data_IF_756631090638
#
_entry.id   IF_756631090638
#
_cell.length_a   1.000
_cell.length_b   1.000
_cell.length_c   1.000
_cell.angle_alpha   90.00
_cell.angle_beta   90.00
_cell.angle_gamma   90.00
#
_symmetry.space_group_name_H-M   'P 1'
#
loop_
_entity.id
_entity.type
_entity.pdbx_description
1 polymer ?
#
# COMPACT_ATOMS: atom_id res chain seq x y z
N UNK A 1 16.71 4.70 -25.10
CA UNK A 1 15.36 4.67 -23.86
C UNK A 1 15.10 3.63 -23.03
N UNK A 2 15.26 2.57 -23.00
CA UNK A 2 14.62 1.29 -22.00
C UNK A 2 15.67 1.68 -20.87
N UNK A 3 17.22 1.96 -21.49
CA UNK A 3 18.37 2.39 -20.41
C UNK A 3 18.03 3.46 -19.60
N UNK A 4 17.89 4.63 -20.21
CA UNK A 4 17.22 5.82 -19.92
C UNK A 4 15.94 5.40 -18.96
N UNK A 5 15.03 5.04 -18.93
CA UNK A 5 13.99 4.30 -17.78
C UNK A 5 14.45 3.45 -16.69
N UNK A 6 14.91 3.37 -16.72
CA UNK A 6 15.69 2.39 -15.93
C UNK A 6 17.30 3.28 -14.84
N UNK A 7 17.81 3.92 -15.20
CA UNK A 7 18.46 4.96 -14.60
C UNK A 7 16.92 6.05 -14.07
N UNK A 8 16.48 6.26 -14.54
CA UNK A 8 15.30 7.12 -13.78
C UNK A 8 14.39 6.54 -12.79
N UNK A 9 14.63 5.25 -12.61
CA UNK A 9 13.75 4.33 -11.81
C UNK A 9 14.69 4.31 -10.68
N UNK A 10 16.14 4.04 -11.09
CA UNK A 10 17.09 4.15 -9.52
C UNK A 10 17.17 5.26 -9.11
N UNK A 11 17.14 6.29 -10.00
CA UNK A 11 17.03 8.05 -8.82
C UNK A 11 15.79 7.90 -8.77
N UNK A 12 14.69 7.28 -8.70
CA UNK A 12 13.72 7.77 -7.60
C UNK A 12 13.86 7.22 -6.52
N UNK A 13 14.64 6.36 -5.97
CA UNK A 13 15.07 5.40 -4.53
C UNK A 13 15.63 6.94 -3.71
N UNK A 14 15.91 7.93 -4.84
CA UNK A 14 17.08 8.82 -3.99
C UNK A 14 15.98 9.81 -3.35
N UNK A 15 14.55 9.73 -3.51
CA UNK A 15 13.64 10.86 -3.09
C UNK A 15 13.17 10.49 -2.13
N UNK A 16 13.04 10.92 -0.44
CA UNK A 16 12.54 9.93 0.37
C UNK A 16 11.13 9.49 0.09
N UNK A 17 10.28 10.61 -0.77
CA UNK A 17 8.99 10.79 -1.02
C UNK A 17 8.25 9.69 -1.48
N UNK A 18 9.39 9.12 -2.85
CA UNK A 18 9.37 8.02 -3.43
C UNK A 18 9.67 6.54 -2.74
N UNK A 19 10.68 6.65 -1.75
CA UNK A 19 10.57 5.42 -0.80
C UNK A 19 9.37 5.27 -0.14
N UNK A 20 8.59 6.73 0.14
CA UNK A 20 7.26 6.23 1.31
C UNK A 20 6.67 5.83 0.80
N UNK A 21 5.99 6.28 -0.28
CA UNK A 21 4.80 5.51 -2.06
C UNK A 21 5.74 4.26 -1.92
N UNK A 22 6.41 3.66 -2.27
CA UNK A 22 7.16 2.24 -2.16
C UNK A 22 6.15 1.56 -1.13
N UNK A 23 7.01 2.10 0.31
CA UNK A 23 6.35 1.54 1.22
C UNK A 23 4.95 1.31 1.68
N UNK A 24 4.32 2.07 1.27
CA UNK A 24 2.73 1.98 1.15
C UNK A 24 2.25 0.67 -0.10
N UNK A 25 2.94 0.45 -0.84
CA UNK A 25 2.51 -0.72 -1.40
C UNK A 25 3.20 -1.94 -1.12
N UNK A 26 3.99 -2.39 0.07
CA UNK A 26 4.30 -3.42 0.67
C UNK A 26 4.28 -3.08 2.10
N UNK A 27 4.73 -4.48 2.93
CA UNK A 27 5.00 -4.39 4.36
C UNK A 27 4.34 -3.99 5.22
N UNK A 28 4.11 -2.97 6.06
CA UNK A 28 3.18 -3.05 7.43
C UNK A 28 2.55 -1.79 6.78
N UNK A 29 2.82 -1.01 6.13
CA UNK A 29 1.71 0.11 5.44
C UNK A 29 0.79 -0.27 4.41
N UNK A 30 1.25 -1.24 3.87
CA UNK A 30 0.27 -2.19 2.59
C UNK A 30 -0.83 -2.66 3.60
N UNK A 31 -0.73 -3.18 4.87
CA UNK A 31 -1.54 -3.82 5.46
C UNK A 31 -2.72 -2.73 5.98
N UNK A 32 -1.74 -1.72 6.76
CA UNK A 32 -2.85 -0.39 7.32
C UNK A 32 -4.24 0.57 6.04
N UNK A 33 -2.84 0.34 4.85
CA UNK A 33 -3.91 1.27 4.08
C UNK A 33 -4.70 0.19 3.08
N UNK A 34 -4.16 -1.20 3.39
CA UNK A 34 -5.52 -2.10 2.66
C UNK A 34 -6.58 -2.04 3.85
N UNK A 35 -6.14 -2.31 5.04
CA UNK A 35 -7.71 -2.14 6.24
C UNK A 35 -8.59 -1.13 6.11
N UNK A 36 -7.80 0.14 6.03
CA UNK A 36 -8.40 1.50 5.58
C UNK A 36 -9.44 1.63 4.56
N UNK A 37 -9.30 1.38 3.23
CA UNK A 37 -9.88 0.85 2.49
C UNK A 37 -10.57 -0.09 1.88
N UNK A 38 -10.66 -1.20 2.64
CA UNK A 38 -11.55 -2.36 2.85
C UNK A 38 -12.54 -2.64 4.54
N UNK A 39 -13.33 -1.54 4.62
CA UNK A 39 -13.72 -1.42 5.52
C UNK A 39 -13.09 -2.28 7.05
N UNK A 40 -11.79 -1.81 7.43
CA UNK A 40 -11.31 -1.60 8.55
C UNK A 40 -11.15 -3.19 9.19
N UNK A 41 -11.56 -4.21 8.19
CA UNK A 41 -11.37 -5.85 8.60
C UNK A 41 -11.11 -6.35 7.58
N UNK A 42 -10.25 -7.62 7.46
CA UNK A 42 -9.84 -8.67 6.39
C UNK A 42 -9.48 -9.73 7.52
N UNK A 43 -8.93 -11.13 6.51
CA UNK A 43 -8.76 -12.11 7.14
C UNK A 43 -6.84 -12.11 6.69
N UNK A 44 -6.11 -13.19 6.95
CA UNK A 44 -4.52 -12.70 6.54
C UNK A 44 -4.42 -13.32 5.52
N UNK A 45 -5.43 -14.31 4.65
CA UNK A 45 -5.33 -14.84 3.97
C UNK A 45 -5.61 -14.18 2.37
N UNK A 46 -6.65 -12.99 2.48
CA UNK A 46 -6.89 -12.07 1.41
C UNK A 46 -5.23 -11.19 1.66
N UNK A 47 -4.66 -11.15 2.31
CA UNK A 47 -3.42 -9.97 2.56
C UNK A 47 -2.42 -10.92 2.15
N UNK A 48 -2.42 -11.63 2.83
CA UNK A 48 -1.16 -12.69 1.47
C UNK A 48 -1.06 -12.74 0.16
N UNK A 49 -3.04 -12.86 -0.64
CA UNK A 49 -2.88 -13.12 -1.80
C UNK A 49 -2.83 -11.73 -2.50
N UNK A 50 -2.90 -10.22 -1.74
CA UNK A 50 -3.16 -9.22 -2.62
C UNK A 50 -1.24 -8.70 -2.68
N UNK A 51 -0.83 -9.20 -1.15
CA UNK A 51 0.77 -8.79 -1.50
C UNK A 51 1.72 -9.71 -2.07
N UNK A 52 1.12 -10.88 -2.37
CA UNK A 52 2.03 -11.87 -3.17
C UNK A 52 3.26 -12.47 -2.50
N UNK A 53 3.01 -12.35 -1.00
CA UNK A 53 3.66 -13.01 -0.07
C UNK A 53 2.92 -14.64 0.64
N UNK A 54 3.67 -15.15 1.51
CA UNK A 54 3.70 -16.06 2.17
C UNK A 54 2.68 -15.93 3.64
N UNK A 55 2.21 -17.16 3.99
CA UNK A 55 1.57 -17.07 5.12
C UNK A 55 2.23 -16.76 6.80
N UNK A 56 3.94 -17.55 5.94
CA UNK A 56 4.47 -17.05 7.15
C UNK A 56 4.89 -15.43 7.78
N UNK A 57 5.27 -14.79 6.41
CA UNK A 57 5.49 -13.70 6.25
C UNK A 57 4.37 -12.49 6.58
N UNK A 58 3.26 -13.26 6.47
CA UNK A 58 2.01 -12.30 6.82
C UNK A 58 1.89 -12.45 8.32
N UNK A 59 2.27 -13.80 8.94
CA UNK A 59 1.75 -13.87 10.46
C UNK A 59 2.89 -13.02 10.95
N UNK A 60 4.25 -12.95 10.70
CA UNK A 60 5.60 -12.06 11.35
C UNK A 60 5.18 -10.58 11.18
N UNK A 61 4.36 -9.71 9.97
CA UNK A 61 3.97 -8.15 9.68
C UNK A 61 3.10 -8.50 11.13
N UNK A 62 2.15 -9.32 11.05
CA UNK A 62 0.58 -9.13 11.45
C UNK A 62 1.11 -9.05 13.31
N UNK A 63 2.22 -9.89 13.72
CA UNK A 63 2.34 -10.00 15.06
C UNK A 63 3.23 -8.79 15.48
N UNK A 64 4.01 -7.78 14.47
CA UNK A 64 4.73 -6.56 14.70
C UNK A 64 3.14 -5.81 14.99
N UNK A 65 2.51 -5.51 14.04
CA UNK A 65 1.72 -4.70 14.02
C UNK A 65 0.94 -4.46 15.37
N UNK A 66 0.30 -6.14 15.47
CA UNK A 66 -0.26 -6.49 16.93
C UNK A 66 0.25 -5.46 18.05
N UNK A 67 1.78 -5.76 18.37
CA UNK A 67 2.42 -5.11 19.30
C UNK A 67 2.78 -3.97 19.11
N UNK A 68 2.50 -3.11 18.23
CA UNK A 68 2.45 -2.08 17.73
C UNK A 68 1.05 -1.18 18.11
N UNK A 69 -0.14 -2.02 18.19
CA UNK A 69 -1.41 -1.97 18.34
C UNK A 69 -2.26 -1.04 17.07
N UNK A 70 -2.06 -1.35 16.45
CA UNK A 70 -2.05 -0.76 15.07
C UNK A 70 -3.89 -1.60 14.45
N UNK A 71 -3.31 -2.76 14.79
CA UNK A 71 -4.28 -4.19 14.57
C UNK A 71 -4.88 -4.63 15.67
N UNK A 72 -5.37 -5.01 15.23
CA UNK A 72 -6.20 -6.40 16.66
C UNK A 72 -6.69 -7.44 15.74
N UNK A 73 -6.41 -8.74 16.18
CA UNK A 73 -6.93 -10.18 16.21
C UNK A 73 -7.78 -10.75 16.97
N UNK A 74 -8.78 -11.27 16.04
CA UNK A 74 -9.36 -12.02 16.82
C UNK A 74 -10.23 -13.39 16.01
N UNK A 75 -10.85 -14.21 16.74
CA UNK A 75 -11.22 -15.20 15.57
C UNK A 75 -12.62 -15.07 15.30
N UNK A 76 -12.74 -15.53 13.73
CA UNK A 76 -13.82 -15.37 13.02
C UNK A 76 -15.34 -16.05 13.86
N UNK A 77 -16.31 -15.31 14.58
CA UNK A 77 -17.56 -15.60 14.92
C UNK A 77 -18.29 -16.87 13.90
N UNK A 78 -17.94 -16.83 12.87
CA UNK A 78 -18.82 -17.54 11.39
C UNK A 78 -17.67 -18.52 11.01
N UNK A 79 -16.55 -18.42 11.21
CA UNK A 79 -15.69 -19.70 11.26
C UNK A 79 -14.76 -19.74 11.82
N UNK A 80 -14.75 -20.40 12.98
CA UNK A 80 -13.31 -20.45 13.67
C UNK A 80 -12.27 -21.21 13.67
N UNK A 81 -11.73 -21.42 12.41
CA UNK A 81 -10.55 -22.06 11.62
C UNK A 81 -10.43 -20.91 10.81
N UNK A 82 -10.89 -19.43 11.11
CA UNK A 82 -10.23 -18.31 10.56
C UNK A 82 -9.83 -16.97 11.58
N UNK A 83 -8.89 -16.16 11.64
CA UNK A 83 -8.69 -15.13 12.31
C UNK A 83 -9.33 -13.76 11.17
N UNK A 84 -9.77 -12.93 12.04
CA UNK A 84 -10.25 -11.51 11.38
C UNK A 84 -9.08 -10.78 12.09
N UNK A 85 -8.64 -9.83 11.04
CA UNK A 85 -7.64 -8.51 11.56
C UNK A 85 -8.55 -7.59 11.28
N UNK A 86 -8.43 -6.70 12.47
CA UNK A 86 -9.27 -5.25 12.49
C UNK A 86 -8.29 -4.34 12.69
N UNK A 87 -8.28 -2.81 12.18
CA UNK A 87 -7.92 -1.51 12.35
C UNK A 87 -8.46 -0.95 13.57
N UNK A 88 -7.28 -0.96 14.56
CA UNK A 88 -7.30 -0.07 15.57
C UNK A 88 -7.56 1.42 15.73
N UNK A 89 -7.95 1.90 16.52
CA UNK A 89 -8.09 3.78 16.32
C UNK A 89 -6.56 3.98 16.03
N UNK A 90 -5.65 3.82 17.07
CA UNK A 90 -4.15 3.74 16.42
C UNK A 90 -3.61 3.68 15.04
N UNK A 91 -4.15 2.77 14.44
CA UNK A 91 -3.45 2.51 12.89
C UNK A 91 -4.82 2.99 12.18
N UNK A 92 -5.62 3.24 12.48
CA UNK A 92 -6.61 4.58 11.24
C UNK A 92 -6.04 5.88 11.43
N UNK A 93 -5.68 6.30 12.83
CA UNK A 93 -4.86 7.73 13.16
C UNK A 93 -3.68 7.57 12.57
N UNK A 94 -2.80 6.13 11.93
CA UNK A 94 -1.68 6.54 11.41
C UNK A 94 -1.55 6.59 9.98
N UNK A 95 -2.41 6.04 9.54
CA UNK A 95 -2.49 5.58 8.04
C UNK A 95 -3.21 6.34 7.48
N UNK A 96 -3.45 7.28 7.76
CA UNK A 96 -4.87 8.38 7.58
C UNK A 96 -3.68 9.69 7.16
N UNK A 97 -2.90 10.01 8.22
CA UNK A 97 -2.27 10.73 8.14
C UNK A 97 -0.86 10.44 7.13
N UNK A 98 -0.12 9.61 7.28
CA UNK A 98 0.42 8.93 6.24
C UNK A 98 -0.09 9.13 4.65
N UNK A 99 -1.10 8.70 4.65
CA UNK A 99 -2.10 8.91 3.21
C UNK A 99 -2.15 10.45 3.10
N UNK A 100 -2.78 11.30 3.72
CA UNK A 100 -2.96 12.93 3.48
C UNK A 100 -1.54 13.02 3.00
N UNK A 101 -0.40 12.87 3.80
CA UNK A 101 1.32 13.39 3.57
C UNK A 101 1.30 12.80 1.74
N UNK A 102 1.27 11.69 1.89
CA UNK A 102 1.72 11.06 0.32
C UNK A 102 0.85 11.67 -0.72
N UNK A 103 -0.25 11.92 -0.40
CA UNK A 103 -1.24 12.19 -1.54
C UNK A 103 -0.99 14.04 -1.69
N UNK A 104 -0.60 14.84 -0.46
CA UNK A 104 -0.29 16.33 -0.96
C UNK A 104 1.08 16.36 -2.13
N UNK A 105 2.04 15.29 -1.47
CA UNK A 105 3.09 14.98 -2.25
C UNK A 105 3.02 15.01 -3.51
N UNK A 106 2.13 13.82 -3.82
CA UNK A 106 1.67 13.52 -5.27
C UNK A 106 0.87 14.56 -6.23
N UNK A 107 -0.07 15.24 -5.13
CA UNK A 107 -0.58 16.32 -6.01
C UNK A 107 -0.02 17.12 -6.51
N UNK A 108 1.15 17.77 -5.42
CA UNK A 108 2.43 19.00 -5.40
C UNK A 108 3.00 18.21 -6.74
N UNK A 109 3.46 17.31 -7.17
CA UNK A 109 4.31 16.99 -8.34
C UNK A 109 3.03 16.56 -9.46
N UNK A 110 1.75 16.47 -9.68
CA UNK A 110 1.06 16.96 -10.88
C UNK A 110 0.89 18.10 -10.89
N UNK A 111 1.01 18.73 -9.78
CA UNK A 111 0.83 20.29 -10.25
C UNK A 111 1.75 20.98 -11.23
N UNK A 112 3.47 20.46 -10.73
CA UNK A 112 4.19 21.43 -11.19
C UNK A 112 4.34 20.17 -12.79
N UNK A 113 3.43 19.61 -13.29
CA UNK A 113 3.40 18.96 -14.61
C UNK A 113 2.81 19.85 -15.30
N UNK A 114 1.92 20.46 -14.93
CA UNK A 114 0.80 21.06 -15.51
C UNK A 114 -0.60 19.76 -15.92
N UNK A 115 -1.70 20.30 -15.96
CA UNK A 115 -2.68 19.86 -16.12
C UNK A 115 -2.89 18.79 -17.23
N UNK A 116 -2.00 19.03 -18.39
CA UNK A 116 -1.95 18.11 -19.38
C UNK A 116 -0.56 16.99 -19.33
N UNK A 117 -0.06 17.37 -18.95
CA UNK A 117 1.09 16.08 -18.80
C UNK A 117 0.53 15.32 -17.74
N UNK A 118 0.22 15.66 -16.15
CA UNK A 118 -0.39 14.66 -15.66
C UNK A 118 -1.26 14.44 -15.89
N UNK A 119 -2.39 14.34 -16.94
CA UNK A 119 -3.54 14.01 -17.18
C UNK A 119 -2.99 12.79 -18.20
N UNK A 120 -1.79 13.06 -19.29
CA UNK A 120 -1.14 12.40 -20.00
C UNK A 120 -0.36 11.13 -18.94
N UNK A 121 0.89 11.68 -18.19
CA UNK A 121 1.14 10.96 -16.98
C UNK A 121 0.26 9.24 -16.67
N UNK A 122 -0.59 9.90 -16.01
CA UNK A 122 -1.66 8.87 -15.36
C UNK A 122 -2.47 8.11 -16.69
N UNK A 123 -2.39 8.59 -17.27
CA UNK A 123 -2.83 7.81 -18.77
C UNK A 123 -1.79 6.67 -19.15
N UNK A 124 -0.43 7.11 -19.44
CA UNK A 124 0.38 6.31 -19.54
C UNK A 124 0.42 5.00 -18.81
N UNK A 125 0.31 5.68 -17.61
CA UNK A 125 0.53 4.30 -15.67
C UNK A 125 -0.14 3.25 -16.07
N UNK A 126 -1.76 3.83 -16.46
CA UNK A 126 -2.93 2.78 -16.46
C UNK A 126 -2.59 2.17 -17.85
N UNK A 127 -2.29 2.27 -18.93
CA UNK A 127 -1.88 1.51 -20.18
C UNK A 127 -0.50 0.23 -19.58
N UNK A 128 0.26 0.66 -18.68
CA UNK A 128 1.19 0.06 -18.24
C UNK A 128 1.06 -0.88 -17.63
N UNK A 129 0.49 -0.38 -16.56
CA UNK A 129 0.23 -1.55 -15.27
C UNK A 129 -1.33 -2.30 -15.88
N UNK A 130 -2.59 -1.95 -16.58
CA UNK A 130 -3.44 -2.30 -16.71
C UNK A 130 -3.29 -3.59 -17.93
N UNK A 131 -2.41 -3.20 -18.42
CA UNK A 131 -1.76 -4.02 -19.69
C UNK A 131 -1.09 -5.30 -18.69
N UNK A 132 -0.41 -5.15 -18.20
CA UNK A 132 0.84 -6.04 -17.17
C UNK A 132 -0.30 -6.94 -16.53
N UNK A 133 -1.04 -6.91 -15.89
CA UNK A 133 -2.09 -7.48 -15.01
C UNK A 133 -2.87 -8.52 -15.99
N UNK A 134 -3.07 -8.11 -17.30
CA UNK A 134 -4.11 -8.97 -18.18
C UNK A 134 -3.21 -10.18 -18.57
N UNK A 135 -2.42 -10.30 -18.06
CA UNK A 135 -1.15 -11.42 -18.64
C UNK A 135 -1.29 -12.53 -17.46
#
# INVERSE_FOLDING_TARGET
MASELLNLRAMMLKVPEERQLSHMVQGELFVLNYLATHEKITHPKELSESMAVSSARIASLLNHMEDKKLISRCIDKNDSRQIIVSLTDTGWSEIRRIRENVLSRIGAMLEQLGPEDAAEYIRIEKKIWYNALKK
#
